data_IF_872268844837
#
_entry.id   IF_872268844837
#
_cell.length_a   1.000
_cell.length_b   1.000
_cell.length_c   1.000
_cell.angle_alpha   90.00
_cell.angle_beta   90.00
_cell.angle_gamma   90.00
#
_symmetry.space_group_name_H-M   'P 1'
#
loop_
_entity.id
_entity.type
_entity.pdbx_description
1 polymer ?
#
# COMPACT_ATOMS: atom_id res chain seq x y z
N UNK A 1 7.18 -33.10 1.93
CA UNK A 1 7.94 -32.14 2.53
C UNK A 1 8.02 -30.89 1.02
N UNK A 2 6.91 -30.08 1.37
CA UNK A 2 7.18 -29.01 0.61
C UNK A 2 7.32 -27.59 0.66
N UNK A 3 8.23 -26.95 0.57
CA UNK A 3 8.57 -25.82 0.49
C UNK A 3 8.10 -24.43 0.20
N UNK A 4 7.34 -23.99 1.00
CA UNK A 4 6.52 -23.09 0.83
C UNK A 4 7.24 -21.59 1.15
N UNK A 5 7.92 -21.58 -0.46
CA UNK A 5 8.72 -20.38 -0.44
C UNK A 5 7.76 -18.90 -1.23
N UNK A 6 8.04 -18.14 -0.28
CA UNK A 6 7.08 -16.72 -0.30
C UNK A 6 7.09 -16.09 -1.48
N UNK A 7 8.50 -16.07 -2.14
CA UNK A 7 9.18 -15.16 -3.23
C UNK A 7 9.77 -16.08 -4.71
N UNK A 8 9.20 -16.17 -5.58
CA UNK A 8 10.20 -16.38 -6.93
C UNK A 8 11.58 -16.49 -6.91
N UNK A 9 12.45 -16.88 -7.19
CA UNK A 9 13.88 -16.87 -7.33
C UNK A 9 14.08 -16.09 -8.40
N UNK A 10 14.87 -14.92 -8.10
CA UNK A 10 15.34 -13.84 -9.61
C UNK A 10 16.25 -14.78 -10.30
N UNK A 11 16.52 -14.29 -11.66
CA UNK A 11 17.47 -14.64 -12.18
C UNK A 11 18.05 -13.26 -12.94
N UNK A 12 19.34 -13.21 -13.21
CA UNK A 12 19.59 -11.54 -13.13
C UNK A 12 19.80 -11.70 -14.73
N UNK A 13 19.38 -10.87 -15.50
CA UNK A 13 19.48 -10.24 -16.73
C UNK A 13 20.29 -8.91 -17.02
N UNK A 14 21.36 -9.24 -17.17
CA UNK A 14 22.50 -8.64 -17.49
C UNK A 14 21.91 -6.94 -18.95
N UNK A 15 22.18 -5.97 -18.26
CA UNK A 15 22.13 -4.72 -20.48
C UNK A 15 23.44 -4.94 -20.55
N UNK A 16 23.53 -4.85 -21.54
CA UNK A 16 24.39 -4.35 -22.73
C UNK A 16 25.00 -2.79 -22.55
N UNK A 17 26.10 -2.26 -22.79
CA UNK A 17 25.95 -0.93 -22.62
C UNK A 17 26.23 -0.39 -24.56
N UNK A 18 25.23 0.74 -24.65
CA UNK A 18 25.82 1.28 -25.92
C UNK A 18 26.40 2.41 -25.56
N UNK A 19 27.89 2.52 -25.99
CA UNK A 19 28.38 3.45 -26.32
C UNK A 19 28.12 4.82 -27.12
N UNK A 20 28.32 5.97 -26.96
CA UNK A 20 28.77 7.06 -27.69
C UNK A 20 29.62 8.06 -26.88
N UNK A 21 30.47 8.13 -27.28
CA UNK A 21 31.64 9.37 -27.00
C UNK A 21 31.39 10.70 -28.08
N UNK A 22 31.24 11.53 -27.62
CA UNK A 22 31.79 12.69 -28.24
C UNK A 22 32.46 13.97 -27.62
N UNK A 23 33.91 14.09 -26.88
CA UNK A 23 34.84 14.86 -26.50
C UNK A 23 34.93 16.15 -27.82
N UNK A 24 34.44 17.29 -27.23
CA UNK A 24 35.15 18.18 -28.29
C UNK A 24 35.37 19.49 -26.92
N UNK A 25 36.57 19.52 -27.01
CA UNK A 25 37.38 21.11 -26.67
C UNK A 25 37.67 22.00 -27.43
N UNK A 26 37.42 23.31 -27.26
CA UNK A 26 38.40 24.14 -27.55
C UNK A 26 38.96 24.77 -26.33
N UNK A 27 39.77 25.15 -25.91
CA UNK A 27 40.53 26.24 -25.75
C UNK A 27 40.80 27.89 -25.94
N UNK A 28 41.20 28.40 -24.65
CA UNK A 28 41.24 29.69 -24.27
C UNK A 28 41.95 30.78 -25.39
N UNK A 29 42.27 31.80 -25.35
CA UNK A 29 42.89 33.09 -25.32
C UNK A 29 42.93 34.05 -24.38
N UNK A 30 44.29 33.51 -23.46
CA UNK A 30 44.71 35.12 -22.82
C UNK A 30 44.97 36.63 -23.01
N UNK A 31 43.83 37.34 -22.55
CA UNK A 31 44.99 38.53 -22.29
C UNK A 31 44.74 39.52 -20.77
N UNK A 32 45.79 39.86 -20.57
CA UNK A 32 45.25 40.56 -19.29
C UNK A 32 44.61 41.78 -18.96
N UNK A 33 43.64 42.21 -18.30
CA UNK A 33 43.48 43.70 -17.36
C UNK A 33 43.74 43.62 -16.40
N UNK A 34 45.04 44.37 -15.55
CA UNK A 34 45.22 45.23 -14.35
C UNK A 34 43.81 45.98 -14.03
N UNK A 35 43.34 45.84 -12.94
CA UNK A 35 42.51 46.67 -12.54
C UNK A 35 42.53 46.90 -10.88
N UNK A 36 43.44 47.62 -10.01
CA UNK A 36 43.19 47.75 -8.99
C UNK A 36 41.51 48.62 -8.42
N UNK A 37 41.19 47.78 -7.66
CA UNK A 37 39.91 47.66 -7.07
C UNK A 37 39.73 47.18 -5.86
N UNK A 38 39.90 47.87 -4.53
CA UNK A 38 39.49 46.79 -3.29
C UNK A 38 37.81 47.14 -3.38
N UNK A 39 37.51 45.45 -3.84
CA UNK A 39 35.69 45.56 -3.00
C UNK A 39 35.74 44.19 -2.32
N UNK A 40 36.05 44.63 -1.17
CA UNK A 40 35.94 43.85 0.24
C UNK A 40 34.05 43.08 0.21
N UNK A 41 34.57 42.02 -1.02
CA UNK A 41 33.66 41.14 -0.92
C UNK A 41 33.69 40.37 0.34
N UNK A 42 32.27 40.39 1.00
CA UNK A 42 32.26 39.67 2.21
C UNK A 42 31.67 38.26 2.00
N UNK A 43 32.66 37.75 1.60
CA UNK A 43 32.91 36.07 1.17
C UNK A 43 31.53 35.14 2.28
N UNK A 44 30.58 35.48 1.89
CA UNK A 44 29.34 34.43 2.81
C UNK A 44 29.68 32.94 2.47
N UNK A 45 30.83 32.91 3.49
CA UNK A 45 30.81 31.49 3.64
C UNK A 45 30.03 30.79 4.82
N UNK A 46 29.16 30.31 3.66
CA UNK A 46 28.30 29.36 4.55
C UNK A 46 29.04 28.53 5.87
N UNK A 47 28.51 28.36 7.06
CA UNK A 47 29.01 27.47 7.73
C UNK A 47 29.41 26.01 7.28
N UNK A 48 30.36 25.64 7.38
CA UNK A 48 31.07 23.91 7.11
C UNK A 48 30.07 23.23 7.61
N UNK A 49 29.41 23.10 8.41
CA UNK A 49 28.22 22.45 8.79
C UNK A 49 27.22 22.60 8.06
N UNK A 50 26.45 22.99 7.69
CA UNK A 50 25.84 23.54 6.27
C UNK A 50 26.13 23.09 5.21
N UNK A 51 27.38 23.15 4.52
CA UNK A 51 27.78 22.43 3.13
C UNK A 51 27.90 20.76 3.69
N UNK A 52 28.03 20.43 4.92
CA UNK A 52 27.93 18.97 5.22
C UNK A 52 26.93 18.23 5.42
N UNK A 53 25.87 19.03 5.83
CA UNK A 53 24.77 18.47 5.97
C UNK A 53 23.70 18.68 4.43
N UNK A 54 23.85 19.76 3.32
CA UNK A 54 23.70 19.33 2.33
C UNK A 54 24.42 18.04 1.74
N UNK A 55 25.35 17.73 1.64
CA UNK A 55 25.94 16.71 0.92
C UNK A 55 25.14 15.28 1.83
N UNK A 56 25.36 15.43 3.23
CA UNK A 56 24.64 13.96 4.04
C UNK A 56 23.27 13.79 3.02
N UNK A 57 22.22 15.12 3.40
CA UNK A 57 20.74 14.67 3.29
C UNK A 57 20.64 14.36 1.15
N UNK A 58 21.68 14.73 0.24
CA UNK A 58 21.79 14.20 -0.55
C UNK A 58 22.13 12.86 -0.68
N UNK A 59 22.65 12.08 0.16
CA UNK A 59 22.87 10.66 0.05
C UNK A 59 21.57 10.15 0.29
N UNK A 60 20.77 10.77 1.42
CA UNK A 60 19.22 10.32 1.51
C UNK A 60 18.40 10.55 0.93
N UNK A 61 18.50 11.48 -0.19
CA UNK A 61 17.55 11.57 -1.34
C UNK A 61 17.87 10.84 -2.42
N UNK A 62 19.17 10.36 -2.74
CA UNK A 62 19.58 9.25 -3.29
C UNK A 62 19.44 7.61 -3.29
N UNK A 63 19.55 7.40 -1.47
CA UNK A 63 18.51 6.53 -0.78
C UNK A 63 17.28 6.14 -1.43
N UNK A 64 16.63 7.35 -1.54
CA UNK A 64 15.37 7.37 -1.02
C UNK A 64 14.14 6.94 -2.87
N UNK A 65 15.64 7.53 -3.37
CA UNK A 65 15.26 7.75 -4.94
C UNK A 65 15.38 6.22 -6.06
N UNK A 66 16.35 5.39 -4.77
CA UNK A 66 17.36 4.39 -5.31
C UNK A 66 16.03 3.25 -4.60
N UNK A 67 15.39 3.74 -3.70
CA UNK A 67 14.55 2.52 -2.94
C UNK A 67 14.93 2.10 -1.87
N UNK A 68 15.93 2.84 -1.31
CA UNK A 68 16.97 1.89 -0.33
C UNK A 68 16.81 1.90 1.08
N UNK A 69 15.54 1.16 1.69
CA UNK A 69 15.42 1.42 3.02
C UNK A 69 16.49 1.28 3.96
N UNK A 70 17.28 0.57 3.76
CA UNK A 70 18.51 0.14 4.40
C UNK A 70 19.59 1.22 4.56
N UNK A 71 19.73 1.86 3.55
CA UNK A 71 20.50 3.27 3.64
C UNK A 71 19.75 3.99 4.16
N UNK A 72 18.68 4.13 3.25
CA UNK A 72 17.78 5.44 4.12
C UNK A 72 17.10 5.68 5.84
N UNK A 73 17.34 4.03 6.12
CA UNK A 73 17.19 3.88 7.79
C UNK A 73 18.64 4.35 8.61
N UNK A 74 19.57 3.92 7.75
CA UNK A 74 20.86 3.94 8.51
C UNK A 74 21.13 5.54 8.39
N UNK A 75 21.41 5.97 7.52
CA UNK A 75 21.16 7.84 7.51
C UNK A 75 20.15 8.56 8.48
N UNK A 76 19.33 8.35 8.22
CA UNK A 76 18.07 8.62 9.70
C UNK A 76 18.35 8.76 10.85
N UNK A 77 19.55 7.45 11.14
CA UNK A 77 19.54 7.24 12.43
C UNK A 77 21.18 7.55 12.98
N UNK A 78 21.51 8.02 11.87
CA UNK A 78 22.97 8.21 11.74
C UNK A 78 23.19 9.75 12.25
N UNK A 79 22.09 10.63 11.70
CA UNK A 79 22.00 11.99 12.01
C UNK A 79 21.22 11.74 13.54
N UNK A 80 20.38 11.08 14.07
CA UNK A 80 19.82 11.27 15.26
C UNK A 80 21.35 10.93 16.11
N UNK A 81 22.04 9.67 16.11
CA UNK A 81 23.06 9.47 16.59
C UNK A 81 24.08 10.26 16.89
N UNK A 82 24.48 11.30 16.18
CA UNK A 82 25.20 12.49 16.08
C UNK A 82 24.69 14.25 17.01
N UNK A 83 23.58 13.74 16.98
CA UNK A 83 23.17 15.12 17.98
C UNK A 83 23.48 14.48 19.60
N UNK A 84 24.65 14.21 20.29
CA UNK A 84 24.76 13.87 22.30
C UNK A 84 24.53 15.39 22.48
N UNK A 85 23.61 15.90 23.17
CA UNK A 85 24.00 16.69 23.87
C UNK A 85 24.72 16.83 25.16
N UNK A 86 25.92 17.38 24.82
CA UNK A 86 26.72 17.30 26.06
C UNK A 86 26.25 17.85 27.05
N UNK A 87 26.22 17.23 28.77
CA UNK A 87 25.58 18.01 29.52
C UNK A 87 26.54 19.01 30.09
N UNK A 88 26.59 20.00 29.55
CA UNK A 88 26.84 20.94 30.29
C UNK A 88 26.40 21.70 32.09
N UNK A 89 27.36 21.44 32.32
CA UNK A 89 26.80 21.40 33.83
C UNK A 89 27.43 22.62 34.09
N UNK A 90 26.58 23.19 35.45
CA UNK A 90 26.09 24.45 36.26
C UNK A 90 26.15 25.70 35.33
N UNK A 91 24.31 26.49 35.66
CA UNK A 91 24.13 27.14 36.46
C UNK A 91 23.23 28.09 35.95
N UNK A 92 22.30 28.19 36.96
CA UNK A 92 21.02 28.66 36.78
C UNK A 92 19.98 29.62 35.67
N UNK A 93 19.59 29.63 34.62
CA UNK A 93 18.62 30.75 34.49
C UNK A 93 17.94 29.67 33.52
N UNK A 94 16.76 29.98 33.06
CA UNK A 94 15.45 28.61 32.58
C UNK A 94 16.41 28.66 31.06
N UNK A 95 16.53 27.66 30.60
CA UNK A 95 16.78 27.17 29.54
C UNK A 95 15.62 26.88 28.71
N UNK A 96 15.02 27.46 28.06
CA UNK A 96 13.83 27.06 26.94
C UNK A 96 14.27 25.43 26.38
N UNK A 97 13.35 24.36 26.51
CA UNK A 97 13.98 23.56 25.25
C UNK A 97 13.53 23.79 24.21
N UNK A 98 14.72 24.16 23.36
CA UNK A 98 15.38 24.07 21.98
C UNK A 98 14.40 23.20 21.21
N UNK A 99 13.38 23.45 20.31
CA UNK A 99 12.86 22.76 19.70
C UNK A 99 13.45 22.69 18.00
N UNK A 100 13.84 21.22 17.85
CA UNK A 100 14.24 20.81 17.02
C UNK A 100 14.01 21.92 15.34
N UNK A 101 12.51 23.04 15.71
CA UNK A 101 12.37 23.81 14.30
C UNK A 101 13.44 24.97 14.31
N UNK A 102 13.60 25.47 15.23
CA UNK A 102 14.66 27.29 15.02
C UNK A 102 15.72 26.51 14.52
N UNK A 103 16.25 26.04 13.87
CA UNK A 103 16.99 25.78 12.68
C UNK A 103 17.02 25.74 11.05
N UNK A 104 15.57 26.08 11.13
CA UNK A 104 14.78 26.67 9.48
C UNK A 104 14.65 25.64 8.40
N UNK A 105 15.38 24.23 8.98
CA UNK A 105 15.02 23.29 8.23
C UNK A 105 13.97 22.12 8.18
N UNK A 106 13.17 21.91 6.89
CA UNK A 106 12.31 21.54 7.41
C UNK A 106 12.60 19.88 6.92
N UNK A 107 12.54 19.30 8.28
CA UNK A 107 13.51 18.31 8.21
C UNK A 107 12.33 16.99 8.33
N UNK A 108 11.11 17.72 9.09
CA UNK A 108 10.30 16.21 9.72
C UNK A 108 9.73 15.89 8.59
N UNK A 109 9.62 16.50 7.67
CA UNK A 109 8.92 16.31 6.22
C UNK A 109 9.40 15.32 5.49
N UNK A 110 10.75 14.94 5.36
CA UNK A 110 11.86 14.11 4.94
C UNK A 110 11.57 12.99 5.49
N UNK A 111 11.70 13.07 7.14
CA UNK A 111 11.36 11.52 8.01
C UNK A 111 10.42 10.59 7.48
N UNK A 112 9.25 11.83 6.02
CA UNK A 112 8.32 10.63 5.92
C UNK A 112 8.18 10.12 4.74
N UNK A 113 9.33 10.24 4.06
CA UNK A 113 10.10 9.76 2.62
C UNK A 113 10.76 8.19 2.84
N UNK A 114 11.31 7.99 3.86
CA UNK A 114 11.60 6.44 4.26
C UNK A 114 10.19 5.39 3.93
N UNK A 115 9.15 5.79 4.38
CA UNK A 115 8.22 4.72 3.61
C UNK A 115 7.98 4.61 2.13
N UNK A 116 7.99 5.51 1.49
CA UNK A 116 8.33 5.40 0.02
C UNK A 116 9.46 4.45 -0.50
N UNK A 117 10.49 3.93 0.50
CA UNK A 117 11.34 2.99 0.08
C UNK A 117 11.18 1.88 0.70
N UNK A 118 9.98 1.49 1.34
CA UNK A 118 9.28 -0.20 1.90
C UNK A 118 8.85 -0.55 0.74
N UNK A 119 8.57 0.31 -0.64
CA UNK A 119 8.26 -1.03 -1.71
C UNK A 119 9.12 -1.99 -2.06
N UNK A 120 10.22 -1.68 -2.01
CA UNK A 120 10.99 -2.33 -3.21
C UNK A 120 11.76 -3.18 -1.75
N UNK A 121 11.36 -3.23 -0.24
CA UNK A 121 12.44 -3.37 0.96
C UNK A 121 12.28 -5.16 0.79
N UNK A 122 13.09 -6.00 1.06
CA UNK A 122 13.17 -7.63 0.33
C UNK A 122 12.88 -7.82 1.82
N UNK A 123 13.53 -7.40 2.90
CA UNK A 123 12.73 -7.75 4.33
C UNK A 123 12.01 -6.98 5.51
N UNK A 124 10.53 -7.52 5.97
CA UNK A 124 9.57 -6.74 6.19
C UNK A 124 10.08 -6.50 7.45
N UNK A 125 11.60 -7.21 8.24
CA UNK A 125 11.79 -6.16 9.47
C UNK A 125 12.30 -5.23 9.62
N UNK A 126 12.88 -4.41 8.50
CA UNK A 126 13.08 -3.07 7.93
C UNK A 126 12.30 -2.40 7.91
N UNK A 127 11.09 -2.77 7.09
CA UNK A 127 9.61 -2.17 7.10
C UNK A 127 9.16 -1.48 8.33
N UNK A 128 8.78 -2.60 9.04
CA UNK A 128 8.51 -2.35 10.90
C UNK A 128 9.61 -1.21 11.16
N UNK A 129 11.23 -1.65 10.99
CA UNK A 129 11.69 -0.71 11.78
C UNK A 129 11.77 0.81 11.34
N UNK A 130 11.12 1.39 10.31
CA UNK A 130 10.84 2.12 9.69
C UNK A 130 9.38 2.63 10.16
N UNK A 131 8.60 2.19 10.49
CA UNK A 131 7.62 2.62 11.48
C UNK A 131 7.84 2.47 12.40
N UNK A 132 8.49 1.86 13.45
CA UNK A 132 8.80 2.16 14.64
C UNK A 132 9.68 3.26 14.73
N UNK A 133 10.51 3.30 14.10
CA UNK A 133 11.27 5.19 13.68
C UNK A 133 10.59 6.22 13.91
N UNK A 134 9.82 6.18 13.17
CA UNK A 134 8.61 7.62 12.86
C UNK A 134 7.88 7.41 14.38
N UNK A 135 7.70 6.30 15.10
CA UNK A 135 6.44 6.42 15.80
C UNK A 135 7.13 7.02 17.46
N UNK A 136 8.85 6.86 17.01
CA UNK A 136 9.23 7.23 18.17
C UNK A 136 9.69 8.92 17.87
N UNK A 137 9.26 9.50 16.87
CA UNK A 137 8.98 11.23 16.47
C UNK A 137 8.38 11.30 16.93
N UNK A 138 7.12 10.81 17.46
CA UNK A 138 5.75 11.15 17.38
C UNK A 138 5.18 11.85 16.11
N UNK A 139 5.38 11.07 14.56
CA UNK A 139 4.78 11.63 13.38
C UNK A 139 3.69 10.44 13.12
N UNK A 140 4.13 9.15 13.51
CA UNK A 140 2.70 8.15 13.69
C UNK A 140 2.02 7.63 14.44
N UNK A 141 1.12 8.78 15.48
CA UNK A 141 0.41 9.14 16.67
C UNK A 141 -0.81 7.84 16.64
N UNK A 142 -1.47 7.63 15.22
CA UNK A 142 -2.64 6.81 15.29
C UNK A 142 -2.38 5.26 14.65
N UNK A 143 -1.30 5.36 14.48
CA UNK A 143 -0.82 4.36 13.58
C UNK A 143 -0.72 3.13 15.16
N UNK A 144 -1.63 2.04 14.75
CA UNK A 144 -1.78 0.88 15.91
C UNK A 144 -2.91 1.46 17.17
N UNK A 145 -3.63 2.38 16.91
CA UNK A 145 -4.15 2.93 18.06
C UNK A 145 -5.58 2.28 18.06
N UNK A 146 -6.01 1.20 17.20
CA UNK A 146 -6.92 0.37 17.22
C UNK A 146 -6.64 -1.02 17.52
N UNK A 147 -4.95 -1.26 18.02
CA UNK A 147 -3.87 -3.13 17.69
C UNK A 147 -4.91 -3.33 18.89
N UNK A 148 -4.97 -3.14 19.98
CA UNK A 148 -5.74 -3.62 21.26
C UNK A 148 -7.24 -3.49 21.70
N UNK A 149 -7.97 -2.98 20.53
CA UNK A 149 -9.31 -2.64 20.40
C UNK A 149 -10.08 -3.90 20.65
N UNK A 150 -10.47 -4.42 21.91
CA UNK A 150 -11.45 -5.12 21.95
C UNK A 150 -12.66 -4.70 21.50
N UNK A 151 -12.91 -5.01 20.02
CA UNK A 151 -14.20 -4.95 19.07
C UNK A 151 -15.29 -5.73 20.09
N UNK A 152 -16.37 -4.72 20.99
CA UNK A 152 -17.23 -5.38 21.75
C UNK A 152 -18.47 -5.18 20.38
N UNK A 153 -18.94 -6.88 20.83
CA UNK A 153 -19.74 -7.63 19.99
C UNK A 153 -19.97 -8.70 19.52
N UNK A 154 -21.45 -9.85 19.30
CA UNK A 154 -20.62 -11.27 19.24
C UNK A 154 -19.84 -12.02 18.43
N UNK A 155 -19.41 -12.60 18.92
CA UNK A 155 -18.37 -13.52 18.22
C UNK A 155 -18.88 -14.15 17.10
N UNK A 156 -19.64 -14.59 17.28
CA UNK A 156 -21.31 -15.31 16.51
C UNK A 156 -22.23 -14.29 15.83
N UNK A 157 -21.36 -14.18 14.41
CA UNK A 157 -22.03 -12.84 13.90
C UNK A 157 -22.98 -13.88 12.65
N UNK A 158 -24.25 -13.71 13.34
CA UNK A 158 -25.42 -14.56 12.28
C UNK A 158 -25.66 -13.12 10.94
N UNK A 159 -26.51 -14.11 9.84
CA UNK A 159 -27.12 -12.82 8.69
C UNK A 159 -28.41 -11.36 9.60
N UNK A 160 -28.80 -11.73 10.43
CA UNK A 160 -29.56 -11.26 11.37
C UNK A 160 -28.67 -9.99 11.95
N UNK A 161 -27.21 -10.39 12.78
CA UNK A 161 -26.96 -9.34 13.58
C UNK A 161 -26.13 -8.50 12.37
N UNK A 162 -25.71 -9.04 11.16
CA UNK A 162 -25.20 -8.65 10.00
C UNK A 162 -25.81 -7.62 9.58
N UNK A 163 -27.27 -7.92 9.12
CA UNK A 163 -28.22 -7.07 8.47
C UNK A 163 -28.41 -5.67 9.50
N UNK A 164 -28.71 -5.98 10.67
CA UNK A 164 -29.57 -5.31 11.88
C UNK A 164 -28.19 -4.32 12.13
N UNK A 165 -27.06 -4.15 11.95
CA UNK A 165 -26.15 -3.69 12.78
C UNK A 165 -25.64 -3.00 11.07
N UNK A 166 -25.50 -3.13 9.79
CA UNK A 166 -24.89 -3.02 8.57
C UNK A 166 -25.68 -2.03 8.40
N UNK A 167 -27.13 -2.77 7.61
CA UNK A 167 -28.21 -1.97 6.94
C UNK A 167 -28.25 -3.03 5.83
N UNK A 168 -27.29 -3.92 5.62
CA UNK A 168 -27.21 -4.58 4.09
C UNK A 168 -27.24 -5.97 3.93
N UNK A 169 -28.02 -6.25 3.44
CA UNK A 169 -28.19 -7.50 3.01
C UNK A 169 -26.54 -8.43 3.00
N UNK A 170 -26.66 -9.59 3.38
CA UNK A 170 -25.29 -10.57 4.09
C UNK A 170 -24.55 -10.72 2.44
N UNK A 171 -25.67 -10.51 1.36
CA UNK A 171 -25.03 -10.87 -0.56
C UNK A 171 -24.73 -9.88 -0.96
N UNK A 172 -24.58 -8.37 -0.33
CA UNK A 172 -24.34 -7.50 -0.53
C UNK A 172 -22.73 -7.25 0.14
N UNK A 173 -22.34 -7.97 1.19
CA UNK A 173 -20.96 -8.16 2.26
C UNK A 173 -20.33 -9.27 1.35
N UNK A 174 -20.61 -9.56 0.72
CA UNK A 174 -19.79 -10.57 -0.28
C UNK A 174 -19.65 -10.38 -2.04
N UNK A 175 -18.19 -10.58 -2.32
CA UNK A 175 -17.84 -10.39 -3.36
C UNK A 175 -18.44 -11.34 -4.28
N UNK A 176 -18.92 -10.03 -5.83
CA UNK A 176 -19.51 -10.86 -7.00
C UNK A 176 -18.96 -11.90 -7.79
N UNK A 177 -19.67 -13.12 -7.68
CA UNK A 177 -18.84 -14.00 -8.75
C UNK A 177 -19.40 -14.04 -10.10
N UNK A 178 -18.80 -13.79 -10.99
CA UNK A 178 -19.46 -12.82 -12.75
C UNK A 178 -20.06 -14.21 -13.11
N UNK A 179 -20.63 -14.59 -13.86
CA UNK A 179 -21.45 -15.30 -14.26
C UNK A 179 -22.93 -15.75 -13.74
N UNK A 180 -22.71 -16.01 -12.74
CA UNK A 180 -24.30 -16.17 -12.06
C UNK A 180 -25.44 -15.52 -11.24
N UNK A 181 -25.62 -14.17 -12.12
CA UNK A 181 -26.77 -13.44 -11.40
C UNK A 181 -27.95 -13.48 -12.69
N UNK A 182 -29.29 -13.94 -12.21
CA UNK A 182 -30.23 -13.54 -13.36
C UNK A 182 -30.29 -12.92 -14.07
N UNK A 183 -29.63 -11.92 -14.49
CA UNK A 183 -29.59 -10.77 -15.32
C UNK A 183 -28.89 -11.28 -16.45
N UNK A 184 -27.94 -12.23 -15.89
CA UNK A 184 -26.46 -12.72 -17.16
C UNK A 184 -27.89 -13.45 -18.27
N UNK A 185 -28.74 -14.60 -17.87
CA UNK A 185 -29.58 -14.89 -18.79
C UNK A 185 -30.21 -13.55 -19.90
N UNK A 186 -30.62 -12.54 -19.46
CA UNK A 186 -31.50 -11.58 -20.19
C UNK A 186 -30.20 -11.12 -21.24
N UNK A 187 -28.97 -11.05 -20.70
CA UNK A 187 -27.98 -10.24 -21.64
C UNK A 187 -27.27 -11.05 -22.39
N UNK A 188 -27.19 -13.08 -21.94
CA UNK A 188 -26.70 -13.94 -23.14
C UNK A 188 -27.83 -13.50 -23.82
N UNK A 189 -28.69 -13.98 -24.03
CA UNK A 189 -30.09 -13.78 -24.99
C UNK A 189 -29.61 -12.81 -25.89
N UNK A 190 -29.68 -11.62 -25.35
CA UNK A 190 -29.56 -10.03 -26.23
C UNK A 190 -28.46 -10.41 -27.43
N UNK A 191 -27.34 -10.74 -26.51
CA UNK A 191 -26.18 -10.59 -26.99
C UNK A 191 -26.01 -11.96 -28.36
N UNK A 192 -26.52 -13.05 -27.88
CA UNK A 192 -27.18 -14.24 -28.95
C UNK A 192 -27.42 -13.81 -30.13
N UNK A 193 -28.53 -13.01 -29.83
CA UNK A 193 -29.84 -12.77 -30.33
C UNK A 193 -29.08 -11.18 -31.41
N UNK A 194 -28.15 -10.53 -30.71
CA UNK A 194 -27.77 -9.50 -31.81
C UNK A 194 -26.54 -9.82 -32.91
N UNK A 195 -25.60 -11.28 -32.08
CA UNK A 195 -24.67 -11.74 -32.99
C UNK A 195 -25.75 -12.28 -34.05
N UNK A 196 -27.05 -13.13 -33.74
CA UNK A 196 -27.44 -13.62 -34.83
C UNK A 196 -28.52 -12.93 -35.65
N UNK A 197 -28.88 -11.06 -35.51
CA UNK A 197 -29.08 -10.48 -36.54
C UNK A 197 -27.84 -9.59 -37.23
N UNK A 198 -26.89 -9.72 -36.90
CA UNK A 198 -25.74 -8.95 -37.53
C UNK A 198 -25.01 -10.08 -38.54
N UNK A 199 -25.45 -11.09 -37.84
CA UNK A 199 -24.89 -12.91 -39.01
C UNK A 199 -26.09 -12.85 -40.21
N UNK A 200 -27.54 -12.52 -40.17
CA UNK A 200 -28.53 -12.55 -40.93
C UNK A 200 -28.57 -11.13 -41.45
N UNK A 201 -27.72 -9.85 -41.21
CA UNK A 201 -27.12 -8.88 -42.25
C UNK A 201 -26.08 -9.26 -42.82
N UNK A 202 -25.08 -10.42 -43.01
CA UNK A 202 -24.40 -10.67 -44.01
C UNK A 202 -22.91 -10.16 -43.41
N UNK A 203 -22.77 -9.62 -41.94
CA UNK A 203 -21.37 -9.30 -41.14
C UNK A 203 -21.01 -10.50 -40.17
N UNK A 204 -19.73 -11.05 -41.14
CA UNK A 204 -19.22 -12.41 -40.48
C UNK A 204 -18.38 -12.05 -39.30
N UNK A 205 -19.11 -12.24 -38.15
CA UNK A 205 -18.67 -11.72 -37.02
C UNK A 205 -18.13 -13.43 -36.26
N UNK A 206 -17.95 -14.50 -36.60
CA UNK A 206 -17.53 -15.66 -36.27
C UNK A 206 -16.18 -15.77 -36.17
N UNK A 207 -15.52 -15.14 -36.97
CA UNK A 207 -14.15 -15.76 -37.08
C UNK A 207 -13.41 -14.31 -35.70
N UNK A 208 -13.99 -13.42 -35.37
CA UNK A 208 -13.67 -11.97 -34.77
C UNK A 208 -14.08 -12.33 -32.84
N UNK A 209 -15.33 -13.40 -33.27
CA UNK A 209 -16.08 -13.67 -31.70
C UNK A 209 -15.00 -15.20 -31.20
N UNK A 210 -14.96 -15.71 -32.18
CA UNK A 210 -14.36 -16.87 -32.18
C UNK A 210 -12.66 -16.93 -31.05
N UNK A 211 -12.16 -15.79 -32.07
CA UNK A 211 -10.54 -15.30 -31.84
C UNK A 211 -10.66 -14.41 -30.17
N UNK A 212 -12.01 -13.38 -29.80
CA UNK A 212 -11.83 -12.91 -28.67
C UNK A 212 -12.44 -14.45 -27.82
N UNK A 213 -13.28 -15.17 -27.87
CA UNK A 213 -13.83 -16.13 -26.68
C UNK A 213 -12.27 -17.07 -26.75
N UNK A 214 -11.46 -17.15 -27.81
CA UNK A 214 -10.48 -18.21 -27.50
C UNK A 214 -9.26 -17.21 -26.55
N UNK A 215 -9.23 -16.02 -26.96
CA UNK A 215 -8.24 -15.45 -26.00
C UNK A 215 -8.72 -15.13 -24.45
N UNK A 216 -9.53 -15.02 -24.08
CA UNK A 216 -10.61 -14.78 -23.04
C UNK A 216 -10.47 -16.32 -22.68
N UNK A 217 -10.63 -17.62 -23.39
CA UNK A 217 -10.87 -18.28 -22.66
C UNK A 217 -8.69 -19.05 -22.22
N UNK A 218 -8.23 -18.90 -23.32
CA UNK A 218 -6.27 -18.88 -22.75
C UNK A 218 -6.17 -17.86 -21.54
N UNK A 219 -6.34 -16.82 -21.54
CA UNK A 219 -6.58 -16.23 -20.12
C UNK A 219 -7.12 -16.76 -19.28
N UNK A 220 -8.09 -17.07 -19.27
CA UNK A 220 -8.92 -17.81 -17.98
C UNK A 220 -8.04 -19.02 -17.55
N UNK A 221 -7.75 -19.43 -18.68
CA UNK A 221 -6.62 -20.95 -18.39
C UNK A 221 -5.68 -20.72 -17.82
N UNK A 222 -4.83 -19.83 -18.85
CA UNK A 222 -3.38 -20.16 -18.14
C UNK A 222 -3.13 -18.66 -17.38
N UNK A 223 -3.90 -18.01 -17.35
CA UNK A 223 -3.16 -16.61 -16.74
C UNK A 223 -4.40 -16.19 -15.41
N UNK A 224 -5.68 -17.22 -15.37
CA UNK A 224 -6.49 -16.82 -14.32
C UNK A 224 -7.93 -15.72 -14.61
N UNK A 225 -7.37 -15.18 -15.97
CA UNK A 225 -8.56 -14.22 -16.17
C UNK A 225 -7.57 -13.02 -16.00
N UNK A 226 -6.45 -12.82 -15.41
CA UNK A 226 -5.58 -11.56 -15.26
C UNK A 226 -5.31 -10.32 -16.37
N UNK A 227 -5.59 -10.92 -17.62
CA UNK A 227 -5.44 -9.85 -18.97
C UNK A 227 -6.83 -8.94 -18.85
N UNK A 228 -7.70 -9.79 -19.44
CA UNK A 228 -9.05 -9.37 -19.13
C UNK A 228 -9.64 -8.32 -17.96
N UNK A 229 -9.08 -8.77 -16.28
CA UNK A 229 -8.97 -7.67 -15.78
C UNK A 229 -8.14 -6.70 -15.87
N UNK A 230 -6.21 -6.75 -16.06
CA UNK A 230 -6.03 -5.60 -16.39
C UNK A 230 -7.04 -4.66 -17.11
N UNK A 231 -7.58 -5.33 -18.72
CA UNK A 231 -8.29 -3.92 -19.00
C UNK A 231 -8.99 -3.56 -18.73
N UNK A 232 -10.19 -4.32 -18.09
CA UNK A 232 -11.52 -3.42 -17.22
C UNK A 232 -10.72 -2.56 -16.43
N UNK A 233 -9.52 -2.84 -15.56
CA UNK A 233 -9.00 -2.05 -14.37
C UNK A 233 -8.71 -0.14 -14.69
N UNK A 234 -8.62 -0.11 -16.24
CA UNK A 234 -8.45 1.50 -16.77
C UNK A 234 -9.82 1.98 -17.15
N UNK A 235 -10.80 0.97 -16.41
CA UNK A 235 -12.25 1.67 -16.71
C UNK A 235 -12.68 2.83 -15.46
N UNK A 236 -13.03 4.15 -15.47
CA UNK A 236 -13.20 4.80 -14.64
C UNK A 236 -13.79 4.60 -13.38
N UNK A 237 -15.16 3.21 -13.46
CA UNK A 237 -15.55 3.56 -12.61
C UNK A 237 -15.16 2.15 -12.27
N UNK A 238 -14.72 1.39 -12.74
CA UNK A 238 -13.74 -0.12 -11.86
C UNK A 238 -12.53 0.63 -11.16
N UNK A 239 -11.82 1.53 -11.90
CA UNK A 239 -10.64 2.29 -11.02
C UNK A 239 -10.83 2.61 -9.54
N UNK A 240 -12.06 3.45 -9.38
CA UNK A 240 -12.56 3.91 -8.57
C UNK A 240 -12.78 3.17 -7.27
N UNK A 241 -13.28 1.82 -7.75
CA UNK A 241 -14.04 1.20 -6.66
C UNK A 241 -12.70 0.36 -6.16
N UNK A 242 -11.68 0.03 -7.22
CA UNK A 242 -10.45 -0.60 -6.42
C UNK A 242 -9.72 0.34 -5.72
N UNK A 243 -9.19 1.91 -6.02
CA UNK A 243 -8.98 2.89 -4.90
C UNK A 243 -9.93 2.60 -3.61
N UNK A 244 -10.96 2.60 -3.37
CA UNK A 244 -12.18 2.41 -2.24
C UNK A 244 -12.05 1.25 -1.50
N UNK A 245 -11.24 -0.17 -2.30
CA UNK A 245 -11.07 -1.05 -1.94
C UNK A 245 -9.73 -1.09 -1.01
N UNK A 246 -8.83 -0.84 -1.67
CA UNK A 246 -6.77 -0.73 -0.93
C UNK A 246 -7.23 0.32 -0.23
N UNK A 247 -8.17 1.39 -0.34
CA UNK A 247 -7.94 2.33 0.94
C UNK A 247 -8.20 1.72 2.03
N UNK A 248 -9.59 0.57 1.81
CA UNK A 248 -9.55 0.20 3.33
C UNK A 248 -9.07 -1.01 3.99
N UNK A 249 -8.09 -1.86 2.78
CA UNK A 249 -6.92 -2.33 3.25
C UNK A 249 -5.78 -1.59 3.84
N UNK A 250 -5.41 -0.47 3.40
CA UNK A 250 -4.13 0.48 4.40
C UNK A 250 -4.75 1.17 5.36
N UNK A 251 -6.27 1.52 5.46
CA UNK A 251 -6.70 2.22 6.82
C UNK A 251 -6.69 1.18 7.93
N UNK A 252 -7.30 0.19 7.62
CA UNK A 252 -7.54 -1.45 8.41
C UNK A 252 -5.48 -1.51 9.33
N UNK A 253 -5.07 -1.91 8.18
CA UNK A 253 -3.63 -2.52 8.73
C UNK A 253 -2.83 -0.97 9.27
N UNK A 254 -3.06 0.29 8.72
CA UNK A 254 -2.68 1.26 9.59
C UNK A 254 -2.98 1.30 11.13
N UNK A 255 -4.44 1.29 11.48
CA UNK A 255 -5.04 1.96 12.71
C UNK A 255 -5.00 -0.10 13.65
N UNK A 256 -5.26 -0.96 12.68
CA UNK A 256 -4.14 -2.30 13.61
C UNK A 256 -2.90 -2.80 13.54
N UNK A 257 -2.02 -1.70 13.37
CA UNK A 257 -0.74 -1.72 13.81
C UNK A 257 0.56 -2.51 12.92
N UNK A 258 -0.19 -3.22 11.81
CA UNK A 258 0.40 -3.57 10.77
C UNK A 258 1.41 -2.67 9.70
N UNK A 259 2.79 -2.74 9.82
CA UNK A 259 3.61 -1.89 9.02
C UNK A 259 3.15 -2.53 7.32
N UNK A 260 3.10 -1.29 6.61
CA UNK A 260 2.51 -1.40 5.30
C UNK A 260 3.65 -1.02 4.06
N UNK A 261 4.03 -2.23 3.87
CA UNK A 261 5.22 -2.26 2.51
C UNK A 261 4.93 -1.17 1.58
N UNK A 262 3.47 -1.12 0.93
CA UNK A 262 2.86 -0.27 0.14
C UNK A 262 1.93 -0.88 -0.68
N UNK A 263 1.09 0.27 -1.53
CA UNK A 263 -0.31 -0.63 -2.14
C UNK A 263 0.03 -0.42 -3.86
N UNK A 264 0.10 -1.19 -4.44
CA UNK A 264 0.26 -1.48 -5.63
C UNK A 264 -1.21 -1.31 -6.12
N UNK A 265 -1.33 -0.42 -7.48
CA UNK A 265 -2.55 -0.20 -7.67
C UNK A 265 -2.58 -0.30 -9.44
N UNK A 266 -1.16 -0.32 -9.45
CA UNK A 266 -1.21 -0.81 -11.00
C UNK A 266 -0.93 -2.41 -11.36
N UNK A 267 -2.38 -3.11 -11.95
CA UNK A 267 -1.69 -4.61 -12.71
C UNK A 267 -0.72 -5.19 -13.08
N UNK A 268 0.18 -4.30 -14.20
CA UNK A 268 1.56 -4.47 -14.74
C UNK A 268 2.53 -4.62 -13.71
N UNK A 269 2.44 -3.40 -12.63
CA UNK A 269 3.70 -3.39 -11.05
C UNK A 269 3.19 -4.20 -10.89
N UNK A 270 2.09 -5.04 -10.09
CA UNK A 270 1.74 -6.32 -9.64
C UNK A 270 2.50 -7.43 -10.19
N UNK A 271 2.03 -7.62 -11.55
CA UNK A 271 2.48 -8.31 -12.25
C UNK A 271 3.89 -8.41 -12.76
N UNK A 272 5.19 -7.75 -12.33
CA UNK A 272 5.89 -7.49 -12.54
C UNK A 272 6.62 -7.75 -10.82
N UNK A 273 6.21 -7.21 -9.63
CA UNK A 273 6.21 -7.83 -8.39
C UNK A 273 6.37 -9.56 -8.02
N UNK A 274 5.75 -10.16 -9.28
CA UNK A 274 5.45 -11.75 -8.98
C UNK A 274 3.81 -11.59 -8.08
N UNK A 275 2.89 -10.70 -8.11
CA UNK A 275 1.66 -10.73 -7.15
C UNK A 275 1.02 -11.14 -8.47
N UNK A 276 0.19 -11.89 -8.65
CA UNK A 276 -0.64 -12.65 -9.77
C UNK A 276 -1.42 -11.26 -10.62
N UNK A 277 -0.47 -10.48 -11.53
CA UNK A 277 -1.40 -9.45 -11.94
C UNK A 277 -2.40 -8.54 -11.50
N UNK A 278 -2.31 -8.93 -10.05
CA UNK A 278 -3.80 -7.85 -9.46
C UNK A 278 -3.16 -6.73 -8.60
N UNK A 279 -3.95 -5.76 -8.15
CA UNK A 279 -3.74 -4.47 -7.11
C UNK A 279 -3.72 -5.51 -5.73
N UNK A 280 -3.24 -4.53 -5.37
CA UNK A 280 -3.21 -5.30 -3.53
C UNK A 280 -2.36 -3.92 -2.82
N UNK A 281 -2.39 -4.61 -1.28
CA UNK A 281 -2.30 -3.47 -0.68
C UNK A 281 -0.90 -4.92 0.79
N UNK A 282 0.24 -4.72 0.42
CA UNK A 282 0.64 -5.36 1.08
C UNK A 282 1.40 -5.00 2.79
N UNK A 283 1.50 -5.72 3.51
CA UNK A 283 1.33 -5.39 4.81
C UNK A 283 1.98 -6.82 5.91
N UNK A 284 2.25 -6.64 7.23
CA UNK A 284 3.11 -7.50 7.83
C UNK A 284 2.79 -7.55 8.99
N UNK A 285 2.27 -8.55 10.23
CA UNK A 285 2.44 -8.82 11.31
C UNK A 285 3.42 -9.85 11.62
N UNK A 286 4.28 -9.57 12.59
CA UNK A 286 4.97 -10.42 13.16
C UNK A 286 4.89 -11.34 13.88
N UNK A 287 3.47 -11.33 14.73
CA UNK A 287 3.08 -11.88 15.34
C UNK A 287 2.52 -13.62 14.45
N UNK A 288 1.86 -12.84 13.37
CA UNK A 288 0.76 -13.76 12.33
C UNK A 288 2.37 -14.79 11.81
N UNK A 289 3.12 -14.24 11.19
CA UNK A 289 3.92 -15.13 10.96
C UNK A 289 4.47 -16.20 11.39
N UNK A 290 5.51 -15.59 12.77
CA UNK A 290 5.74 -16.46 13.27
C UNK A 290 4.89 -17.32 13.66
N UNK A 291 3.50 -16.99 14.41
CA UNK A 291 2.64 -17.67 14.71
C UNK A 291 2.39 -19.17 13.23
N UNK A 292 2.27 -18.46 12.35
CA UNK A 292 1.97 -19.19 11.22
C UNK A 292 2.50 -20.85 10.81
N UNK A 293 3.90 -20.18 11.06
CA UNK A 293 5.35 -20.69 10.90
C UNK A 293 5.12 -22.14 11.42
N UNK A 294 4.66 -21.92 13.48
CA UNK A 294 4.37 -23.05 13.66
C UNK A 294 3.04 -23.73 13.74
N UNK A 295 2.20 -23.19 12.58
CA UNK A 295 0.92 -24.12 12.71
C UNK A 295 0.04 -23.43 13.34
N UNK A 296 -0.10 -22.75 14.24
CA UNK A 296 -0.97 -22.44 15.76
C UNK A 296 -1.34 -20.95 15.68
N UNK A 297 -1.97 -20.20 15.09
CA UNK A 297 -2.25 -18.87 15.50
C UNK A 297 -3.08 -18.17 16.86
N UNK A 298 -2.69 -17.60 17.23
CA UNK A 298 -3.22 -16.91 18.57
C UNK A 298 -4.47 -16.13 17.81
N UNK A 299 -5.76 -16.12 18.58
CA UNK A 299 -6.93 -15.83 18.12
C UNK A 299 -6.74 -13.82 17.59
N UNK A 300 -5.92 -13.45 18.34
CA UNK A 300 -5.90 -12.12 18.51
C UNK A 300 -5.33 -11.49 16.93
N UNK A 301 -4.28 -12.08 16.84
CA UNK A 301 -2.95 -12.04 15.40
C UNK A 301 -3.84 -12.43 14.01
N UNK A 302 -4.91 -13.64 14.45
CA UNK A 302 -5.40 -14.34 13.02
C UNK A 302 -6.97 -12.90 12.60
N UNK A 303 -7.44 -12.95 13.98
CA UNK A 303 -8.47 -11.85 14.05
C UNK A 303 -7.98 -10.29 13.09
N UNK A 304 -6.84 -9.87 13.99
CA UNK A 304 -6.52 -8.32 13.03
C UNK A 304 -5.98 -8.99 11.49
N UNK A 305 -5.57 -10.05 11.17
CA UNK A 305 -5.52 -10.35 9.95
C UNK A 305 -6.42 -10.35 9.28
N UNK A 306 -7.98 -11.17 9.63
CA UNK A 306 -9.17 -11.38 8.66
C UNK A 306 -9.52 -9.90 8.77
N UNK A 307 -9.57 -9.11 9.47
CA UNK A 307 -9.92 -7.73 9.57
C UNK A 307 -9.14 -7.04 8.68
N UNK A 308 -7.84 -6.70 8.19
CA UNK A 308 -7.38 -5.94 7.45
C UNK A 308 -7.92 -6.75 6.26
N UNK A 309 -7.72 -8.33 5.63
CA UNK A 309 -7.93 -8.65 4.41
C UNK A 309 -9.57 -8.62 3.79
N UNK A 310 -10.70 -8.61 5.15
CA UNK A 310 -11.99 -8.31 4.82
C UNK A 310 -12.05 -6.94 4.42
N UNK A 311 -11.05 -5.76 4.81
CA UNK A 311 -11.64 -4.81 4.77
C UNK A 311 -11.47 -3.83 3.69
N UNK A 312 -11.13 -4.44 2.34
CA UNK A 312 -11.31 -3.97 0.92
C UNK A 312 -13.03 -4.43 0.89
N UNK A 313 -13.19 -5.54 0.99
CA UNK A 313 -15.23 -5.74 0.86
C UNK A 313 -15.69 -4.54 1.85
N UNK A 314 -15.50 -4.47 3.01
CA UNK A 314 -16.18 -3.19 4.19
C UNK A 314 -16.28 -2.36 3.45
N UNK A 315 -15.11 -1.59 2.64
CA UNK A 315 -14.79 -0.56 2.20
C UNK A 315 -16.03 -0.66 1.01
N UNK A 316 -15.86 -1.16 0.13
CA UNK A 316 -16.71 -1.00 -1.03
C UNK A 316 -18.12 -1.55 -0.58
N UNK A 317 -18.41 -2.16 0.16
CA UNK A 317 -19.88 -2.09 0.64
C UNK A 317 -20.55 -0.36 1.75
N UNK A 318 -19.15 0.23 2.62
CA UNK A 318 -19.65 1.44 2.92
C UNK A 318 -20.17 2.41 2.19
N UNK A 319 -19.38 2.21 0.88
CA UNK A 319 -19.55 3.46 0.03
C UNK A 319 -20.43 3.36 -1.11
N UNK A 320 -20.25 1.84 -1.68
CA UNK A 320 -21.38 1.81 -2.94
C UNK A 320 -22.15 0.94 -2.19
N UNK A 321 -22.29 0.38 -1.16
CA UNK A 321 -24.04 -0.43 -0.82
C UNK A 321 -23.82 -2.01 -1.14
N UNK A 322 -22.40 -2.24 -1.93
CA UNK A 322 -22.30 -3.64 -2.36
C UNK A 322 -20.74 -3.52 -2.68
N UNK A 323 -20.37 -4.92 -2.29
CA UNK A 323 -18.80 -5.50 -2.46
C UNK A 323 -19.16 -5.96 -3.93
N UNK A 324 -18.35 -5.90 -4.66
CA UNK A 324 -17.70 -6.67 -6.10
C UNK A 324 -16.76 -7.13 -6.29
N UNK A 325 -15.74 -6.71 -5.81
CA UNK A 325 -14.07 -6.88 -5.72
C UNK A 325 -14.22 -7.85 -4.33
N UNK A 326 -13.03 -8.41 -3.98
CA UNK A 326 -12.36 -9.39 -2.74
C UNK A 326 -12.40 -10.60 -3.15
N UNK A 327 -12.60 -11.33 -4.53
CA UNK A 327 -12.16 -12.87 -4.35
C UNK A 327 -11.16 -13.36 -4.52
N UNK A 328 -9.95 -12.35 -4.37
CA UNK A 328 -8.54 -12.86 -4.15
C UNK A 328 -8.61 -13.01 -2.60
N UNK A 329 -8.91 -12.01 -1.91
CA UNK A 329 -9.02 -12.08 -0.24
C UNK A 329 -9.38 -13.28 0.54
N UNK A 330 -10.94 -13.93 -0.42
CA UNK A 330 -11.49 -14.99 -0.04
C UNK A 330 -10.54 -15.87 -0.05
N UNK A 331 -10.16 -16.25 -0.87
CA UNK A 331 -9.22 -17.28 -1.42
C UNK A 331 -7.84 -17.04 -0.64
N UNK A 332 -7.27 -15.79 -0.09
CA UNK A 332 -6.09 -15.99 0.58
C UNK A 332 -6.44 -16.55 2.12
N UNK A 333 -7.53 -15.95 2.66
CA UNK A 333 -8.44 -16.38 3.84
C UNK A 333 -8.60 -17.69 3.77
N UNK A 334 -9.20 -18.45 2.98
CA UNK A 334 -9.12 -19.87 2.72
C UNK A 334 -8.03 -20.85 2.67
N UNK A 335 -7.50 -20.52 2.15
CA UNK A 335 -5.54 -20.93 2.35
C UNK A 335 -5.57 -21.02 3.70
N UNK A 336 -5.47 -19.80 4.19
CA UNK A 336 -4.69 -20.12 5.44
C UNK A 336 -5.66 -20.58 6.16
N UNK A 337 -6.64 -20.47 6.32
CA UNK A 337 -7.95 -21.21 6.98
C UNK A 337 -7.52 -23.16 6.87
N UNK A 338 -7.01 -23.29 6.00
CA UNK A 338 -7.03 -25.20 5.46
C UNK A 338 -5.40 -25.41 6.23
N UNK A 339 -4.45 -24.49 6.22
CA UNK A 339 -3.12 -24.04 6.90
C UNK A 339 -3.13 -24.72 8.54
N UNK A 340 -4.05 -24.17 9.02
CA UNK A 340 -4.12 -24.01 10.41
C UNK A 340 -4.14 -25.84 10.72
N UNK A 341 -3.53 -25.50 12.42
CA UNK A 341 -3.74 -26.75 12.81
C UNK A 341 -4.45 -26.50 14.07
N UNK A 342 -5.46 -27.21 14.34
CA UNK A 342 -6.65 -28.08 13.60
C UNK A 342 -7.17 -27.00 12.44
N UNK A 343 -7.10 -27.69 11.08
CA UNK A 343 -7.92 -26.56 10.30
C UNK A 343 -9.27 -26.29 10.55
N UNK A 344 -9.93 -24.94 10.02
CA UNK A 344 -10.59 -24.32 10.23
C UNK A 344 -12.17 -24.81 9.67
N UNK A 345 -13.22 -25.88 10.31
CA UNK A 345 -14.37 -26.02 9.24
C UNK A 345 -15.24 -24.95 8.87
N UNK A 346 -15.82 -25.41 8.06
CA UNK A 346 -16.58 -24.50 7.27
C UNK A 346 -18.10 -22.92 7.50
N UNK A 347 -18.47 -23.68 8.55
CA UNK A 347 -19.34 -22.88 9.56
C UNK A 347 -18.34 -21.99 10.22
N UNK A 348 -17.31 -22.34 10.57
CA UNK A 348 -16.28 -21.14 11.51
C UNK A 348 -15.68 -20.42 10.45
N UNK A 349 -15.18 -20.66 9.15
CA UNK A 349 -14.74 -20.08 7.75
C UNK A 349 -15.82 -19.05 7.84
N UNK A 350 -16.76 -19.31 7.54
CA UNK A 350 -17.87 -18.33 7.27
C UNK A 350 -18.62 -17.50 8.78
N UNK A 351 -18.10 -17.99 10.03
CA UNK A 351 -18.55 -16.99 10.93
C UNK A 351 -17.35 -15.89 11.23
N UNK A 352 -15.95 -16.60 10.82
CA UNK A 352 -14.78 -15.48 11.00
C UNK A 352 -14.92 -14.38 9.78
N UNK A 353 -15.11 -14.81 9.15
CA UNK A 353 -15.39 -13.88 7.62
C UNK A 353 -16.56 -12.10 8.19
N UNK A 354 -17.76 -13.49 8.02
CA UNK A 354 -18.59 -12.43 8.96
C UNK A 354 -18.50 -11.46 9.98
N UNK A 355 -17.68 -12.05 10.96
CA UNK A 355 -17.12 -11.44 12.28
C UNK A 355 -16.25 -9.96 11.50
N UNK A 356 -15.29 -10.63 11.05
CA UNK A 356 -13.92 -9.63 9.99
C UNK A 356 -14.96 -8.57 9.26
N UNK A 357 -15.91 -8.79 8.46
CA UNK A 357 -16.32 -7.75 7.69
C UNK A 357 -16.99 -6.82 8.34
N UNK A 358 -17.76 -6.90 9.19
CA UNK A 358 -18.91 -6.45 10.25
C UNK A 358 -17.55 -4.65 10.98
N UNK A 359 -16.23 -6.17 11.62
CA UNK A 359 -15.38 -5.27 12.15
C UNK A 359 -14.76 -4.21 11.88
N UNK A 360 -14.24 -4.72 10.27
CA UNK A 360 -13.75 -3.97 9.23
C UNK A 360 -14.64 -3.11 8.80
N UNK A 361 -16.04 -3.07 8.65
CA UNK A 361 -16.76 -2.09 8.32
C UNK A 361 -17.38 -1.09 9.52
N UNK A 362 -17.50 -1.28 10.41
CA UNK A 362 -17.63 -0.13 11.69
C UNK A 362 -16.68 0.32 11.94
N UNK A 363 -15.00 0.02 11.43
CA UNK A 363 -13.94 0.43 12.24
C UNK A 363 -13.86 1.33 10.94
N UNK A 364 -13.73 1.26 9.91
CA UNK A 364 -14.25 2.24 8.57
C UNK A 364 -15.00 3.41 8.69
N UNK A 365 -16.20 2.66 8.98
CA UNK A 365 -17.65 3.83 9.22
C UNK A 365 -17.05 4.86 10.51
N UNK A 366 -16.18 4.65 11.58
CA UNK A 366 -15.96 5.28 12.33
C UNK A 366 -14.77 6.65 11.94
N UNK A 367 -13.78 5.56 10.96
CA UNK A 367 -12.72 6.52 10.34
C UNK A 367 -13.12 7.06 9.13
N UNK A 368 -14.68 7.25 8.78
CA UNK A 368 -15.02 7.48 7.71
C UNK A 368 -14.01 8.70 6.84
N UNK A 369 -13.68 9.78 7.58
CA UNK A 369 -12.93 10.84 6.60
C UNK A 369 -11.44 10.60 6.66
N UNK A 370 -10.83 9.51 7.34
CA UNK A 370 -9.30 9.60 7.14
C UNK A 370 -9.54 8.36 5.97
N UNK A 371 -10.84 7.11 5.75
CA UNK A 371 -10.83 6.83 4.89
C UNK A 371 -10.95 7.41 3.18
N UNK A 372 -11.53 8.38 3.63
CA UNK A 372 -12.11 9.33 2.13
C UNK A 372 -10.52 9.86 1.91
N UNK A 373 -9.52 10.62 2.84
CA UNK A 373 -8.75 11.22 2.46
C UNK A 373 -7.38 10.23 1.78
N UNK A 374 -7.79 8.79 2.55
CA UNK A 374 -7.01 7.50 2.15
C UNK A 374 -7.30 7.69 0.46
N UNK A 375 -8.35 7.18 -0.11
CA UNK A 375 -9.02 7.25 -1.32
C UNK A 375 -7.96 8.41 -2.14
N UNK A 376 -8.72 9.58 -1.85
CA UNK A 376 -8.08 10.61 -2.64
C UNK A 376 -6.79 10.96 -2.66
N UNK A 377 -5.74 10.59 -1.58
CA UNK A 377 -4.16 10.58 -1.95
C UNK A 377 -3.82 9.70 -2.66
N UNK A 378 -4.66 7.89 -3.05
CA UNK A 378 -4.43 6.99 -3.88
C UNK A 378 -4.77 7.16 -5.38
N UNK A 379 -5.56 8.26 -5.24
CA UNK A 379 -6.19 8.85 -6.53
C UNK A 379 -5.67 9.30 -7.09
N UNK A 380 -4.68 10.78 -6.52
CA UNK A 380 -3.63 11.73 -7.07
C UNK A 380 -2.31 10.84 -7.07
N UNK A 381 -2.23 9.44 -7.30
CA UNK A 381 -0.95 8.51 -7.03
C UNK A 381 -0.06 9.28 -5.83
N UNK A 382 -0.37 9.72 -5.14
CA UNK A 382 0.40 9.82 -3.52
C UNK A 382 1.21 8.72 -3.58
N UNK A 383 2.67 9.12 -3.36
CA UNK A 383 3.96 8.14 -2.77
C UNK A 383 3.07 7.06 -1.22
N UNK A 384 3.83 6.47 -0.58
CA UNK A 384 2.87 5.58 0.77
C UNK A 384 3.16 6.57 1.63
N UNK A 385 4.05 7.36 2.08
CA UNK A 385 4.35 8.38 2.92
C UNK A 385 2.97 9.61 3.03
N UNK A 386 2.66 10.09 1.65
CA UNK A 386 1.64 10.93 1.24
C UNK A 386 0.34 10.78 1.62
N UNK A 387 -0.10 9.04 1.48
CA UNK A 387 -1.35 8.67 1.83
C UNK A 387 -1.25 8.41 3.41
N UNK A 388 -0.31 7.62 4.15
CA UNK A 388 0.13 7.77 5.79
C UNK A 388 -0.22 9.26 6.21
N UNK A 389 0.26 10.03 5.79
CA UNK A 389 0.37 12.11 6.12
C UNK A 389 -1.46 12.20 6.31
N UNK A 390 -1.80 11.91 4.55
CA UNK A 390 -3.56 12.30 4.95
C UNK A 390 -4.27 11.35 5.54
N UNK A 391 -4.02 10.54 6.23
CA UNK A 391 -4.41 9.53 6.98
C UNK A 391 -4.59 10.10 8.20
N UNK A 392 -3.25 10.42 9.15
CA UNK A 392 -2.82 10.73 10.31
C UNK A 392 -3.37 12.30 9.97
N UNK A 393 -3.16 13.21 9.50
CA UNK A 393 -3.90 14.18 9.54
C UNK A 393 -5.55 14.61 9.74
N UNK A 394 -6.57 13.68 8.52
CA UNK A 394 -7.44 13.35 8.65
C UNK A 394 -7.70 12.67 10.36
N UNK A 395 -7.11 11.87 11.08
CA UNK A 395 -7.45 11.13 12.26
C UNK A 395 -7.37 12.28 13.62
N UNK A 396 -6.42 12.82 13.37
CA UNK A 396 -6.08 13.81 14.53
C UNK A 396 -6.89 15.10 14.24
N UNK A 397 -7.93 15.51 13.32
CA UNK A 397 -9.20 16.19 12.78
C UNK A 397 -10.22 15.80 13.63
N UNK A 398 -10.53 14.11 13.73
CA UNK A 398 -11.50 13.77 13.90
C UNK A 398 -11.36 13.58 15.57
N UNK A 399 -10.31 13.64 16.36
CA UNK A 399 -10.44 13.82 17.94
C UNK A 399 -10.48 14.73 18.30
#
# INVERSE_FOLDING_TARGET
MASLSFFPPNFPISPFPLSSKHSIHPQSPHSPIHTNGDSQFKSITAPLSTVRAFREWKEYEEAVKDKDLARALKFLKSVDGGIQIQPVESSGYGSSIRTRSELGFPVVDRDWEVLDTCLNASDMRLVSSAYAFLQDRGLLLNFGKCRNLVLDGPRDVTPTIMKSSTGLEVSKLSPKKWGLTGASGAALFSFLGGVSFLLSRGIDLRPNLAAILGLAAVDSIFLGGSCLAQISSYWPPFKRRILVHEAGHLLTAYLMGCPIRGVILDPIVAMQMGIQGQAGTQFWDEKLENELAGGRLSSTAFDRYCMVLFAGIAAEALVYGEAEGGENDENLFRSICILLQPPLSVPQMSNQARWAVLQSYNLLKWHKEAHKEAVKALESGGSLSSVIRSIEDALSSEG
#
